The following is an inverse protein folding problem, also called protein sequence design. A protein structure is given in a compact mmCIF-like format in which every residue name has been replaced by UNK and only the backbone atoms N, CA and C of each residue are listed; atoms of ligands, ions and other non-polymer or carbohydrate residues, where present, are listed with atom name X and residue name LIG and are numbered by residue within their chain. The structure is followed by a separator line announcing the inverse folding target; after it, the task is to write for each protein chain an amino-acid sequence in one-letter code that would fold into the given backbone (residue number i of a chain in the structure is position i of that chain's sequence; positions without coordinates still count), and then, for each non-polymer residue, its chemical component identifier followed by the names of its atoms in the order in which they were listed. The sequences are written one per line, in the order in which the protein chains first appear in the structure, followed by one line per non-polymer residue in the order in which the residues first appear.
data_IF_672509643769
#
_entry.id   IF_672509643769
#
_cell.length_a   1.000
_cell.length_b   1.000
_cell.length_c   1.000
_cell.angle_alpha   90.00
_cell.angle_beta   90.00
_cell.angle_gamma   90.00
#
_symmetry.space_group_name_H-M   'P 1'
#
loop_
_entity.id
_entity.type
_entity.pdbx_description
1 polymer ?
#
# COMPACT_ATOMS: atom_id res chain seq x y z
N UNK A 1 -12.10 15.81 -61.45
CA UNK A 1 -12.56 15.14 -59.96
C UNK A 1 -11.57 14.37 -59.35
N UNK A 2 -10.49 14.83 -58.61
CA UNK A 2 -9.51 14.17 -58.03
C UNK A 2 -10.31 13.79 -56.47
N UNK A 3 -9.53 12.06 -56.75
CA UNK A 3 -10.15 11.61 -56.11
C UNK A 3 -8.54 11.58 -54.87
N UNK A 4 -8.68 11.60 -53.51
CA UNK A 4 -7.54 11.95 -52.76
C UNK A 4 -7.51 10.57 -51.47
N UNK A 5 -6.32 9.60 -52.00
CA UNK A 5 -6.48 8.32 -51.38
C UNK A 5 -6.23 8.72 -49.61
N UNK A 6 -7.40 7.72 -49.36
CA UNK A 6 -7.63 7.80 -47.47
C UNK A 6 -6.54 6.79 -46.82
N UNK A 7 -5.85 7.63 -46.62
CA UNK A 7 -4.31 7.22 -45.62
C UNK A 7 -5.26 6.73 -44.05
N UNK A 8 -5.71 5.38 -43.93
CA UNK A 8 -5.84 4.55 -43.01
C UNK A 8 -4.18 4.34 -41.86
N UNK A 9 -4.33 5.06 -41.14
CA UNK A 9 -3.24 4.66 -40.16
C UNK A 9 -3.28 3.99 -39.02
N UNK A 10 -3.02 2.86 -39.50
CA UNK A 10 -2.92 1.49 -38.04
C UNK A 10 -2.03 1.64 -37.25
N UNK A 11 -2.74 2.01 -36.20
CA UNK A 11 -2.18 2.58 -34.44
C UNK A 11 -1.81 0.96 -34.16
N UNK A 12 -0.81 0.00 -34.36
CA UNK A 12 -0.95 -0.63 -34.03
C UNK A 12 -0.48 -0.70 -32.39
N UNK A 13 -1.54 -1.55 -31.25
CA UNK A 13 -1.31 -1.28 -29.92
C UNK A 13 -0.01 -2.57 -29.62
N UNK A 14 1.06 -1.88 -29.51
CA UNK A 14 2.31 -2.72 -29.14
C UNK A 14 1.79 -3.28 -27.43
N UNK A 15 1.24 -4.16 -27.38
CA UNK A 15 1.01 -5.34 -25.93
C UNK A 15 2.41 -5.52 -25.50
N UNK A 16 2.27 -5.22 -24.75
CA UNK A 16 4.01 -5.14 -23.64
C UNK A 16 3.97 -6.48 -22.79
N UNK A 17 4.65 -7.21 -22.90
CA UNK A 17 4.78 -8.48 -22.29
C UNK A 17 4.36 -8.59 -21.00
N UNK A 18 3.73 -9.47 -20.38
CA UNK A 18 2.71 -9.80 -19.31
C UNK A 18 3.62 -9.92 -18.15
N UNK A 19 5.03 -10.15 -18.42
CA UNK A 19 6.46 -9.84 -17.22
C UNK A 19 7.00 -8.59 -17.30
N UNK A 20 7.16 -8.25 -18.05
CA UNK A 20 7.43 -6.79 -17.93
C UNK A 20 6.69 -5.80 -17.02
N UNK A 21 5.07 -5.98 -17.26
CA UNK A 21 4.55 -5.58 -16.88
C UNK A 21 4.84 -5.58 -15.30
N UNK A 22 4.69 -6.85 -14.73
CA UNK A 22 4.05 -7.09 -13.55
C UNK A 22 5.78 -6.93 -12.81
N UNK A 23 6.84 -6.37 -13.74
CA UNK A 23 8.05 -6.04 -13.08
C UNK A 23 7.97 -4.65 -12.61
N UNK A 24 7.39 -3.85 -13.53
CA UNK A 24 6.98 -2.72 -13.33
C UNK A 24 6.30 -2.19 -11.92
N UNK A 25 4.98 -3.29 -11.50
CA UNK A 25 3.77 -3.17 -10.79
C UNK A 25 4.96 -3.24 -9.42
N UNK A 26 5.52 -4.30 -9.39
CA UNK A 26 6.37 -4.34 -8.39
C UNK A 26 7.05 -3.67 -8.15
N UNK A 27 8.23 -2.71 -8.87
CA UNK A 27 8.70 -1.62 -8.67
C UNK A 27 8.15 -0.46 -8.01
N UNK A 28 7.04 -0.55 -8.69
CA UNK A 28 5.76 0.84 -8.18
C UNK A 28 5.42 -0.04 -6.27
N UNK A 29 5.20 -0.74 -6.42
CA UNK A 29 4.47 -0.92 -4.95
C UNK A 29 5.99 -1.05 -4.41
N UNK A 30 7.03 -1.50 -4.55
CA UNK A 30 8.22 -1.04 -3.29
C UNK A 30 8.62 0.32 -3.27
N UNK A 31 8.20 0.90 -4.07
CA UNK A 31 8.08 2.21 -3.85
C UNK A 31 7.10 2.95 -2.57
N UNK A 32 5.84 2.58 -3.07
CA UNK A 32 4.25 2.81 -1.54
C UNK A 32 4.52 2.21 -0.70
N UNK A 33 5.59 0.94 -0.42
CA UNK A 33 5.81 0.46 0.69
C UNK A 33 7.07 1.52 1.70
N UNK A 34 7.77 2.06 0.81
CA UNK A 34 8.87 2.62 1.19
C UNK A 34 8.06 3.84 1.64
N UNK A 35 7.09 4.75 1.01
CA UNK A 35 6.34 5.90 1.33
C UNK A 35 5.40 5.44 2.26
N UNK A 36 4.82 4.53 2.25
CA UNK A 36 3.97 3.95 3.82
C UNK A 36 4.81 3.83 5.09
N UNK A 37 5.98 3.19 5.19
CA UNK A 37 6.87 3.17 6.54
C UNK A 37 7.20 5.20 6.59
N UNK A 38 7.68 5.61 5.62
CA UNK A 38 8.16 7.15 6.08
C UNK A 38 7.03 7.90 6.49
N UNK A 39 6.04 7.74 5.92
CA UNK A 39 4.81 8.33 6.15
C UNK A 39 4.02 8.02 7.17
N UNK A 40 4.37 6.52 8.09
CA UNK A 40 3.75 6.06 9.62
C UNK A 40 5.06 6.77 10.65
N UNK A 41 6.26 6.81 10.33
CA UNK A 41 7.47 7.60 11.05
C UNK A 41 6.79 9.22 11.01
N UNK A 42 6.82 9.79 10.24
CA UNK A 42 6.39 11.34 10.09
C UNK A 42 5.15 11.22 10.48
N UNK A 43 4.13 10.76 10.75
CA UNK A 43 2.56 11.40 10.94
C UNK A 43 2.32 11.72 9.89
N UNK A 44 2.87 11.59 8.33
CA UNK A 44 1.79 12.30 7.35
C UNK A 44 0.52 11.70 6.56
N UNK A 45 -0.74 12.27 7.45
CA UNK A 45 -1.74 11.96 7.32
C UNK A 45 -2.04 12.05 5.98
N UNK A 46 -1.53 12.85 5.40
CA UNK A 46 -2.29 13.11 3.70
C UNK A 46 -1.70 12.37 2.82
N UNK A 47 -0.32 11.81 2.83
CA UNK A 47 0.36 10.55 2.47
C UNK A 47 -0.02 9.20 2.59
N UNK A 48 -1.03 8.59 3.96
CA UNK A 48 -1.60 7.54 4.15
C UNK A 48 -2.80 7.93 3.45
N UNK A 49 -3.71 8.65 3.71
CA UNK A 49 -5.06 9.02 2.72
C UNK A 49 -4.88 9.05 1.68
N UNK A 50 -3.52 9.15 0.95
CA UNK A 50 -3.04 8.70 -0.71
C UNK A 50 -3.62 6.95 -0.65
N UNK A 51 -2.85 6.46 -0.14
CA UNK A 51 -2.26 5.65 0.17
C UNK A 51 -3.47 4.11 -0.05
N UNK A 52 -4.17 5.00 1.03
CA UNK A 52 -5.42 3.99 1.35
C UNK A 52 -6.96 4.15 0.54
N UNK A 53 -7.26 3.05 0.29
CA UNK A 53 -8.73 3.18 -0.47
C UNK A 53 -10.03 3.37 0.37
N UNK A 54 -10.94 3.70 -0.26
CA UNK A 54 -12.33 4.35 0.56
C UNK A 54 -12.63 3.39 1.32
N UNK A 55 -12.52 2.04 0.87
CA UNK A 55 -13.11 0.65 1.60
C UNK A 55 -12.03 0.35 2.31
N UNK A 56 -10.95 0.88 2.80
CA UNK A 56 -9.89 0.13 3.52
C UNK A 56 -10.56 -0.40 4.83
N UNK A 57 -9.98 -1.89 4.97
CA UNK A 57 -9.82 -2.88 6.40
C UNK A 57 -8.52 -3.06 6.80
N UNK A 58 -8.52 -2.35 8.32
CA UNK A 58 -7.44 -2.94 8.95
C UNK A 58 -7.54 -3.48 10.36
N UNK A 59 -6.99 -4.76 10.55
CA UNK A 59 -7.02 -5.76 11.43
C UNK A 59 -5.64 -5.94 11.88
N UNK A 60 -5.79 -5.37 12.88
CA UNK A 60 -3.85 -5.64 13.86
C UNK A 60 -4.30 -6.04 15.32
N UNK A 61 -3.23 -6.66 15.68
CA UNK A 61 -3.20 -6.98 17.51
C UNK A 61 -3.67 -5.86 18.40
N UNK A 62 -4.91 -5.92 19.75
CA UNK A 62 -5.19 -5.51 20.27
C UNK A 62 -6.03 -4.06 20.32
N UNK A 63 -6.66 -4.30 18.22
CA UNK A 63 -7.19 -3.20 18.12
C UNK A 63 -8.58 -3.38 17.75
N UNK A 64 -9.18 -2.99 17.58
CA UNK A 64 -11.18 -2.72 16.92
C UNK A 64 -10.45 -3.27 15.59
N UNK A 65 -11.09 -3.83 14.63
CA UNK A 65 -11.13 -3.49 12.93
C UNK A 65 -11.36 -2.09 12.62
N UNK A 66 -10.56 -1.15 12.01
CA UNK A 66 -10.24 -0.18 11.43
C UNK A 66 -11.16 0.07 10.11
N UNK A 67 -11.25 1.32 9.74
CA UNK A 67 -11.94 1.80 8.90
C UNK A 67 -10.51 3.19 7.98
N UNK A 68 -10.58 3.40 6.93
CA UNK A 68 -9.80 4.55 6.06
C UNK A 68 -9.75 6.03 7.19
N UNK A 69 -11.29 6.22 7.89
CA UNK A 69 -11.29 6.83 8.53
C UNK A 69 -10.84 6.72 10.07
N UNK A 70 -10.94 5.84 10.75
CA UNK A 70 -10.04 5.18 11.63
C UNK A 70 -8.97 5.24 11.71
N UNK A 71 -8.17 5.17 10.90
CA UNK A 71 -6.71 4.32 10.55
C UNK A 71 -5.68 6.14 10.16
N UNK A 72 -6.87 6.88 9.33
CA UNK A 72 -6.31 8.00 9.30
C UNK A 72 -6.36 9.13 10.24
N UNK A 73 -7.30 9.15 10.96
CA UNK A 73 -7.62 9.56 12.79
C UNK A 73 -6.51 9.16 13.62
N UNK A 74 -6.13 8.35 13.51
CA UNK A 74 -4.75 7.62 14.69
C UNK A 74 -3.58 9.11 14.08
N UNK A 75 -2.98 9.22 13.22
CA UNK A 75 -2.22 10.55 12.64
C UNK A 75 -2.92 11.92 13.48
N UNK A 76 -4.28 12.29 12.80
CA UNK A 76 -4.21 13.45 12.78
C UNK A 76 -5.27 14.25 14.02
N UNK A 77 -5.36 12.96 15.10
CA UNK A 77 -5.37 13.31 16.56
C UNK A 77 -4.03 13.62 17.43
N UNK A 78 -2.94 13.32 17.16
CA UNK A 78 -1.50 12.86 17.73
C UNK A 78 -2.34 12.07 18.77
N UNK A 79 -3.18 10.80 18.91
CA UNK A 79 -3.14 9.66 20.04
C UNK A 79 -1.75 8.78 20.05
N UNK A 80 -0.80 8.78 18.71
CA UNK A 80 -0.40 7.84 18.48
C UNK A 80 1.03 8.28 17.63
N UNK A 81 1.92 7.77 18.23
CA UNK A 81 3.28 8.52 17.58
C UNK A 81 4.25 7.34 16.59
N UNK A 82 4.76 7.09 15.76
CA UNK A 82 5.95 5.89 15.60
C UNK A 82 6.83 6.60 15.66
N UNK A 83 8.14 5.84 16.13
CA UNK A 83 9.54 6.21 16.70
C UNK A 83 10.08 5.55 15.50
N UNK A 84 9.37 3.96 15.12
CA UNK A 84 10.04 3.27 14.44
C UNK A 84 8.53 2.93 13.16
N UNK A 85 9.19 2.75 12.09
CA UNK A 85 7.84 1.82 11.17
C UNK A 85 8.66 1.52 9.96
N UNK A 86 9.56 -0.34 10.16
CA UNK A 86 10.15 -0.91 9.09
C UNK A 86 9.40 -2.19 8.91
N UNK A 87 9.27 -2.70 7.45
CA UNK A 87 9.44 -3.74 6.92
C UNK A 87 10.26 -4.47 6.22
N UNK A 88 10.29 -5.72 6.41
CA UNK A 88 11.34 -6.57 5.98
C UNK A 88 11.11 -8.11 5.60
N UNK A 89 11.79 -8.60 5.26
CA UNK A 89 11.46 -10.09 4.90
C UNK A 89 10.13 -10.13 3.37
N UNK A 90 9.60 -8.63 2.82
CA UNK A 90 9.02 -8.28 1.74
C UNK A 90 8.73 -9.09 0.51
N UNK A 91 7.68 -9.88 0.51
CA UNK A 91 7.04 -10.80 -1.04
C UNK A 91 6.10 -9.90 -1.53
N UNK A 92 6.31 -9.96 -2.58
CA UNK A 92 5.08 -9.21 -3.40
C UNK A 92 4.65 -10.29 -4.73
N UNK A 93 3.01 -10.25 -4.95
CA UNK A 93 2.69 -11.19 -5.74
C UNK A 93 1.68 -10.66 -6.43
N UNK A 94 1.61 -9.97 -7.75
CA UNK A 94 0.74 -9.34 -8.69
C UNK A 94 -0.10 -10.29 -9.23
N UNK A 95 -1.08 -9.91 -9.46
CA UNK A 95 -2.31 -10.59 -10.07
C UNK A 95 -3.72 -9.41 -10.73
N UNK A 96 -2.52 -9.22 -12.09
CA UNK A 96 -3.59 -8.26 -12.68
C UNK A 96 -3.19 -6.80 -12.32
N UNK A 97 -4.98 -6.62 -11.36
CA UNK A 97 -5.09 -5.23 -11.05
C UNK A 97 -5.00 -5.58 -9.49
N UNK A 98 -4.98 -6.60 -9.05
CA UNK A 98 -4.44 -7.30 -7.26
C UNK A 98 -2.88 -7.31 -6.84
N UNK A 99 -2.52 -6.71 -5.99
CA UNK A 99 -1.43 -6.93 -5.59
C UNK A 99 -1.56 -7.62 -3.43
N UNK A 100 -1.08 -8.84 -3.32
CA UNK A 100 -0.36 -8.99 -2.16
C UNK A 100 0.65 -8.94 -1.79
N UNK A 101 0.85 -8.67 -0.58
CA UNK A 101 2.62 -8.12 -0.10
C UNK A 101 2.53 -8.51 1.04
N UNK A 102 3.53 -9.43 1.41
CA UNK A 102 3.75 -9.83 2.96
C UNK A 102 4.48 -9.54 3.28
N UNK A 103 4.78 -9.58 4.67
CA UNK A 103 6.20 -9.43 5.01
C UNK A 103 6.57 -9.43 6.47
N UNK A 104 7.25 -9.10 7.21
CA UNK A 104 7.16 -8.61 8.71
C UNK A 104 7.58 -6.98 8.96
N UNK A 105 6.43 -6.47 10.13
CA UNK A 105 6.73 -5.20 10.91
C UNK A 105 7.26 -5.37 11.92
N UNK A 106 7.93 -4.40 11.97
CA UNK A 106 8.83 -3.98 13.52
C UNK A 106 8.16 -2.31 13.81
N UNK A 107 8.04 -2.26 14.43
CA UNK A 107 7.40 -0.93 15.18
C UNK A 107 7.68 -0.34 16.54
N UNK A 108 8.01 0.84 16.41
CA UNK A 108 8.20 0.99 17.94
C UNK A 108 6.76 2.72 17.89
N UNK A 109 5.86 2.52 18.88
CA UNK A 109 5.08 3.35 19.07
C UNK A 109 4.85 4.21 20.45
N UNK A 110 5.20 5.45 20.50
CA UNK A 110 4.06 5.98 21.83
C UNK A 110 2.44 5.92 21.81
N UNK A 111 1.75 5.65 22.81
CA UNK A 111 0.84 5.76 23.30
C UNK A 111 0.39 5.75 24.68
N UNK A 112 -0.12 6.83 25.18
CA UNK A 112 -0.51 7.29 26.41
C UNK A 112 0.38 7.96 27.20
N UNK A 113 1.74 8.24 26.64
CA UNK A 113 3.10 8.31 27.97
C UNK A 113 3.73 6.81 27.55
N UNK A 114 3.25 6.27 27.12
CA UNK A 114 4.10 4.38 27.38
C UNK A 114 4.85 4.39 25.80
N UNK A 115 5.56 3.75 25.67
CA UNK A 115 6.60 3.18 24.48
C UNK A 115 6.41 1.77 24.63
N UNK A 116 5.69 1.42 23.12
CA UNK A 116 5.34 0.25 22.63
C UNK A 116 6.24 -0.68 21.89
N UNK A 117 6.64 -1.75 21.62
CA UNK A 117 7.67 -2.30 20.10
C UNK A 117 6.35 -3.87 20.07
N UNK A 118 6.19 -3.14 18.62
CA UNK A 118 5.31 -4.61 18.05
C UNK A 118 6.42 -5.26 17.47
N UNK A 119 6.30 -6.72 17.06
CA UNK A 119 6.78 -7.76 15.91
C UNK A 119 5.62 -8.38 15.35
N UNK A 120 5.74 -7.94 13.86
CA UNK A 120 4.43 -8.10 13.26
C UNK A 120 4.88 -9.02 12.05
N UNK A 121 3.98 -10.11 11.70
CA UNK A 121 3.75 -10.16 10.22
C UNK A 121 2.80 -9.77 9.73
N UNK A 122 2.59 -9.85 8.60
CA UNK A 122 1.63 -8.92 7.55
C UNK A 122 1.12 -9.53 6.25
N UNK A 123 0.09 -9.12 6.42
CA UNK A 123 -0.35 -9.23 4.65
C UNK A 123 -0.94 -8.08 4.19
N UNK A 124 -0.99 -7.57 3.25
CA UNK A 124 -1.24 -6.10 2.77
C UNK A 124 -2.25 -6.80 0.96
N UNK A 125 -2.72 -6.27 1.06
CA UNK A 125 -3.90 -6.34 -0.32
C UNK A 125 -4.14 -4.96 -0.77
N UNK A 126 -3.00 -4.71 -2.22
CA UNK A 126 -3.34 -3.90 -3.30
C UNK A 126 -4.50 -3.90 -4.30
N UNK A 127 -4.90 -2.99 -4.27
CA UNK A 127 -5.66 -2.82 -5.97
C UNK A 127 -5.67 -1.60 -6.43
N UNK A 128 -5.30 -1.78 -7.85
CA UNK A 128 -5.39 -0.90 -9.40
C UNK A 128 -6.37 -0.41 -9.64
N UNK A 129 -7.22 1.11 -9.06
CA UNK A 129 -8.17 1.54 -9.47
C UNK A 129 -7.65 2.73 -10.70
N UNK A 130 -8.63 3.06 -11.49
CA UNK A 130 -8.13 3.93 -12.43
C UNK A 130 -6.45 4.29 -12.39
N UNK A 131 -5.72 3.27 -12.66
CA UNK A 131 -4.28 3.57 -12.97
C UNK A 131 -3.77 3.40 -11.71
N UNK A 132 -4.42 3.47 -10.20
CA UNK A 132 -3.36 4.22 -8.95
C UNK A 132 -3.72 2.89 -7.93
N UNK A 133 -2.64 2.08 -7.93
CA UNK A 133 -2.52 1.36 -6.65
C UNK A 133 -2.72 2.03 -5.18
N UNK A 134 -3.61 1.31 -4.49
CA UNK A 134 -4.26 1.63 -3.33
C UNK A 134 -4.70 0.27 -2.31
N UNK A 135 -4.12 0.56 -1.01
CA UNK A 135 -4.09 -0.67 -0.07
C UNK A 135 -5.98 -0.76 0.45
N UNK A 136 -6.50 -1.67 0.31
CA UNK A 136 -7.74 -2.41 0.48
C UNK A 136 -8.18 -2.83 1.38
N UNK A 137 -6.54 -3.60 2.36
CA UNK A 137 -6.88 -4.72 3.39
C UNK A 137 -5.60 -4.60 3.94
N UNK A 138 -5.62 -4.34 5.21
CA UNK A 138 -3.94 -4.61 5.90
C UNK A 138 -4.02 -5.42 7.10
N UNK A 139 -4.04 -6.89 7.54
CA UNK A 139 -3.89 -7.52 8.47
C UNK A 139 -3.10 -7.91 9.22
N UNK A 140 -2.06 -8.10 10.19
CA UNK A 140 -0.96 -8.31 10.94
C UNK A 140 -1.48 -9.25 12.23
N UNK A 141 -0.25 -9.81 12.64
CA UNK A 141 -0.65 -10.63 13.61
C UNK A 141 0.77 -11.06 14.36
N UNK A 142 0.44 -11.04 15.61
CA UNK A 142 2.34 -11.34 16.64
C UNK A 142 2.55 -12.58 15.62
N UNK A 143 4.24 -12.14 15.90
CA UNK A 143 4.90 -13.50 15.53
C UNK A 143 4.99 -14.52 16.32
N UNK A 144 4.94 -15.76 15.90
CA UNK A 144 5.00 -16.70 17.17
C UNK A 144 6.46 -16.47 18.40
N UNK A 145 6.39 -16.91 19.19
CA UNK A 145 7.66 -16.85 20.39
C UNK A 145 9.08 -18.05 19.73
#
# INVERSE_FOLDING_TARGET
MMLLPLWLVTIALVQQPAAAQADRDVATLTRLEADWNAAHVRGDAATLEHLFADDLVVVVPGMRVMTKGDAVGIFTSGRMKFDRYETSETKFRVYDATAIVTGRLRRTRAVGGATVDDDWRFTKVYLRRAGRWQVVSFHASNTAP
#
